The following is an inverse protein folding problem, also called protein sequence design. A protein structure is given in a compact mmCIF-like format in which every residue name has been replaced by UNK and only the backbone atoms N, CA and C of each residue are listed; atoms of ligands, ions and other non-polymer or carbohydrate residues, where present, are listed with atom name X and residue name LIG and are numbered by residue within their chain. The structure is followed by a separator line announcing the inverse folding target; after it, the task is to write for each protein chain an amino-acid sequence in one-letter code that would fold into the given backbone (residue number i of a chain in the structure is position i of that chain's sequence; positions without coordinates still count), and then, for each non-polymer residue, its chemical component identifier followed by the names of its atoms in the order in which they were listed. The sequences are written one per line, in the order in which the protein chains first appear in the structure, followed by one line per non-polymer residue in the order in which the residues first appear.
data_IF_261469212771
#
_entry.id   IF_261469212771
#
_cell.length_a   1.000
_cell.length_b   1.000
_cell.length_c   1.000
_cell.angle_alpha   90.00
_cell.angle_beta   90.00
_cell.angle_gamma   90.00
#
_symmetry.space_group_name_H-M   'P 1'
#
loop_
_entity.id
_entity.type
_entity.pdbx_description
1 polymer ?
#
# COMPACT_ATOMS: atom_id res chain seq x y z
N UNK A 1 53.09 -14.38 47.19
CA UNK A 1 51.82 -14.32 46.58
C UNK A 1 51.59 -12.95 47.35
N UNK A 2 51.46 -12.00 46.04
CA UNK A 2 51.25 -10.44 46.51
C UNK A 2 49.37 -10.19 46.81
N UNK A 3 49.44 -10.10 47.69
CA UNK A 3 47.47 -9.32 47.21
C UNK A 3 47.55 -7.70 47.28
N UNK A 4 47.57 -7.65 45.90
CA UNK A 4 47.76 -6.33 45.78
C UNK A 4 46.23 -5.29 45.93
N UNK A 5 46.28 -4.77 46.82
CA UNK A 5 45.07 -3.73 47.11
C UNK A 5 44.36 -3.14 45.50
N UNK A 6 43.09 -3.90 45.62
CA UNK A 6 42.44 -3.59 44.43
C UNK A 6 41.84 -2.39 44.62
N UNK A 7 42.28 -1.48 43.36
CA UNK A 7 41.76 -0.24 43.08
C UNK A 7 40.31 -0.12 43.19
N UNK A 8 39.61 1.24 43.57
CA UNK A 8 38.16 1.56 43.05
C UNK A 8 37.93 1.09 41.77
N UNK A 9 38.70 2.06 41.18
CA UNK A 9 38.30 2.25 39.39
C UNK A 9 38.67 0.67 39.09
N UNK A 10 39.16 -0.44 39.30
CA UNK A 10 39.88 -1.54 38.91
C UNK A 10 38.75 -2.10 38.24
N UNK A 11 39.28 -2.54 36.90
CA UNK A 11 37.92 -3.06 35.76
C UNK A 11 37.28 -4.46 36.74
N UNK A 12 37.70 -5.27 37.68
CA UNK A 12 37.33 -5.88 38.34
C UNK A 12 35.40 -5.91 39.06
N UNK A 13 35.23 -5.15 38.85
CA UNK A 13 33.85 -4.73 39.26
C UNK A 13 33.06 -4.76 38.28
N UNK A 14 32.92 -4.97 36.90
CA UNK A 14 32.20 -5.31 35.83
C UNK A 14 32.20 -7.04 35.66
N UNK A 15 32.30 -8.14 36.84
CA UNK A 15 31.61 -8.67 36.71
C UNK A 15 30.13 -8.85 36.78
N UNK A 16 29.47 -8.57 35.49
CA UNK A 16 27.76 -8.27 35.08
C UNK A 16 26.91 -8.81 36.58
N UNK A 17 26.66 -7.89 36.90
CA UNK A 17 25.54 -7.41 38.54
C UNK A 17 24.39 -8.73 37.75
N UNK A 18 24.46 -9.91 38.23
CA UNK A 18 22.76 -10.47 38.04
C UNK A 18 21.85 -9.63 38.84
N UNK A 19 21.22 -8.96 38.18
CA UNK A 19 20.48 -8.02 38.67
C UNK A 19 19.17 -8.90 39.24
N UNK A 20 19.47 -9.22 39.98
CA UNK A 20 18.86 -10.52 40.85
C UNK A 20 18.08 -9.54 42.40
N UNK A 21 17.43 -8.58 41.99
CA UNK A 21 16.87 -7.65 43.15
C UNK A 21 16.03 -8.41 44.04
N UNK A 22 15.33 -9.60 43.26
CA UNK A 22 14.09 -10.16 43.93
C UNK A 22 14.63 -10.79 45.36
N UNK A 23 15.67 -11.78 44.92
CA UNK A 23 16.67 -12.74 45.52
C UNK A 23 16.74 -11.59 46.58
N UNK A 24 18.04 -10.63 46.39
CA UNK A 24 18.43 -10.04 47.86
C UNK A 24 17.70 -9.08 48.35
N UNK A 25 16.15 -8.58 48.33
CA UNK A 25 15.22 -8.74 48.72
C UNK A 25 14.20 -9.35 49.39
N UNK A 26 14.25 -10.42 49.05
CA UNK A 26 13.71 -11.54 50.08
C UNK A 26 14.79 -11.95 50.90
N UNK A 27 16.10 -11.76 51.18
CA UNK A 27 17.15 -12.13 52.14
C UNK A 27 16.97 -11.14 53.20
N UNK A 28 16.47 -9.42 52.56
CA UNK A 28 16.70 -8.66 53.82
C UNK A 28 15.14 -8.87 54.22
N UNK A 29 13.89 -9.27 53.73
CA UNK A 29 12.84 -9.60 54.27
C UNK A 29 12.68 -10.69 55.32
N UNK A 30 13.37 -11.63 55.09
CA UNK A 30 13.92 -12.88 55.61
C UNK A 30 14.62 -12.48 56.96
N UNK A 31 15.25 -11.67 56.74
CA UNK A 31 16.12 -11.55 57.83
C UNK A 31 15.64 -9.93 58.92
N UNK A 32 14.47 -9.35 58.77
CA UNK A 32 13.69 -8.84 59.21
C UNK A 32 14.10 -7.49 59.20
N UNK A 33 15.02 -7.52 58.30
CA UNK A 33 15.49 -6.07 58.55
C UNK A 33 14.56 -4.69 57.87
N UNK A 34 13.74 -5.42 56.63
CA UNK A 34 12.83 -4.56 56.12
C UNK A 34 11.49 -5.23 55.86
N UNK A 35 10.11 -4.39 55.94
CA UNK A 35 9.21 -4.66 55.42
C UNK A 35 9.14 -5.08 53.90
N UNK A 36 8.16 -6.36 54.23
CA UNK A 36 8.11 -6.94 52.47
C UNK A 36 7.41 -5.75 51.55
N UNK A 37 8.19 -5.36 50.58
CA UNK A 37 7.18 -4.66 49.98
C UNK A 37 6.60 -4.77 48.69
N UNK A 38 5.46 -4.04 48.36
CA UNK A 38 4.11 -4.64 47.41
C UNK A 38 4.59 -5.25 46.15
N UNK A 39 5.63 -4.73 45.53
CA UNK A 39 5.93 -5.38 43.84
C UNK A 39 6.85 -6.98 44.49
N UNK A 40 7.42 -7.05 45.40
CA UNK A 40 7.69 -8.37 45.89
C UNK A 40 6.67 -9.19 45.32
N UNK A 41 5.37 -9.06 46.40
CA UNK A 41 4.13 -10.25 46.19
C UNK A 41 4.01 -10.76 44.84
N UNK A 42 3.89 -9.43 43.64
CA UNK A 42 3.99 -9.48 42.37
C UNK A 42 5.01 -10.04 41.90
N UNK A 43 6.01 -9.89 42.15
CA UNK A 43 7.21 -10.60 41.78
C UNK A 43 7.19 -12.04 41.90
N UNK A 44 6.91 -12.46 43.32
CA UNK A 44 6.59 -13.72 43.40
C UNK A 44 5.89 -15.21 43.30
N UNK A 45 4.55 -14.18 42.69
CA UNK A 45 3.32 -14.65 41.97
C UNK A 45 3.90 -14.80 40.24
N UNK A 46 4.70 -13.78 39.98
CA UNK A 46 5.24 -13.70 38.11
C UNK A 46 6.81 -13.64 38.78
N UNK A 47 7.45 -14.34 38.64
CA UNK A 47 8.71 -14.48 39.12
C UNK A 47 9.52 -13.76 37.03
N UNK A 48 10.54 -13.12 37.50
CA UNK A 48 11.44 -12.31 36.30
C UNK A 48 12.08 -13.28 35.69
N UNK A 49 11.66 -13.21 34.28
CA UNK A 49 12.31 -15.02 33.37
C UNK A 49 14.05 -14.46 33.71
N UNK A 50 14.58 -16.04 33.60
CA UNK A 50 15.94 -15.78 33.63
C UNK A 50 16.83 -15.62 32.15
N UNK A 51 17.42 -14.46 32.66
CA UNK A 51 17.63 -13.44 31.28
C UNK A 51 19.62 -14.81 31.31
N UNK A 52 19.56 -15.30 31.02
CA UNK A 52 20.69 -15.89 30.43
C UNK A 52 21.52 -14.93 29.90
N UNK A 53 22.25 -14.25 29.99
CA UNK A 53 23.12 -13.71 29.65
C UNK A 53 22.81 -13.30 28.49
N UNK A 54 22.05 -12.45 27.94
CA UNK A 54 22.03 -12.17 26.47
C UNK A 54 23.01 -11.63 25.32
N UNK A 55 23.92 -11.18 26.94
CA UNK A 55 25.66 -10.68 26.25
C UNK A 55 26.45 -11.77 25.82
N UNK A 56 25.66 -13.17 26.46
CA UNK A 56 27.02 -14.26 26.15
C UNK A 56 26.44 -15.22 24.40
N UNK A 57 24.63 -15.00 24.92
CA UNK A 57 24.57 -15.41 23.25
C UNK A 57 23.95 -14.53 22.17
N UNK A 58 24.51 -13.03 22.12
CA UNK A 58 24.04 -12.54 20.95
C UNK A 58 25.90 -13.03 20.20
N UNK A 59 25.21 -14.31 19.28
CA UNK A 59 26.01 -14.53 17.87
C UNK A 59 25.66 -13.32 17.24
N UNK A 60 27.04 -12.58 17.08
CA UNK A 60 27.12 -11.31 16.17
C UNK A 60 26.33 -11.91 14.76
N UNK A 61 25.04 -11.89 14.48
CA UNK A 61 24.22 -12.30 13.44
C UNK A 61 24.66 -11.04 12.12
N UNK A 62 25.91 -11.51 11.23
CA UNK A 62 26.20 -10.86 10.01
C UNK A 62 25.00 -10.60 9.50
N UNK A 63 23.85 -9.99 9.20
CA UNK A 63 22.73 -10.37 8.31
C UNK A 63 23.31 -9.44 7.05
N UNK A 64 23.86 -9.92 6.20
CA UNK A 64 24.26 -9.55 4.39
C UNK A 64 23.10 -8.58 4.37
N UNK A 65 22.38 -8.78 4.23
CA UNK A 65 20.76 -8.40 3.90
C UNK A 65 20.61 -7.05 3.98
N UNK A 66 21.28 -6.32 5.10
CA UNK A 66 21.15 -5.14 5.23
C UNK A 66 22.10 -4.27 4.29
N UNK A 67 23.45 -4.72 4.14
CA UNK A 67 24.00 -3.79 3.48
C UNK A 67 23.75 -4.05 1.94
N UNK A 68 22.77 -5.15 1.43
CA UNK A 68 22.75 -5.50 0.38
C UNK A 68 21.30 -5.09 -0.72
N UNK A 69 20.80 -4.54 0.68
CA UNK A 69 20.05 -3.10 0.39
C UNK A 69 20.10 -2.19 0.61
N UNK A 70 21.03 -1.25 1.10
CA UNK A 70 21.75 -0.19 1.12
C UNK A 70 22.46 0.05 0.01
N UNK A 71 23.16 -0.97 -0.96
CA UNK A 71 23.77 -1.11 -2.12
C UNK A 71 22.94 -1.42 -3.33
N UNK A 72 21.82 -1.73 -3.23
CA UNK A 72 20.75 -1.95 -4.31
C UNK A 72 20.46 -0.10 -3.94
N UNK A 73 19.78 0.23 -3.02
CA UNK A 73 18.87 1.69 -2.92
C UNK A 73 20.29 2.83 -3.26
N UNK A 74 21.39 2.39 -3.44
CA UNK A 74 22.30 3.28 -3.69
C UNK A 74 22.22 3.32 -5.50
N UNK A 75 22.50 2.55 -6.09
CA UNK A 75 22.48 1.49 -7.28
C UNK A 75 21.12 2.05 -7.35
N UNK A 76 20.08 2.80 -7.14
CA UNK A 76 18.46 2.37 -8.02
C UNK A 76 17.77 2.87 -7.12
N UNK A 77 18.05 4.41 -6.96
CA UNK A 77 17.79 5.12 -5.58
C UNK A 77 15.69 5.25 -6.17
N UNK A 78 15.59 5.22 -7.70
CA UNK A 78 14.06 5.48 -7.97
C UNK A 78 13.00 4.18 -7.43
N UNK A 79 13.71 3.02 -6.92
CA UNK A 79 13.22 2.10 -6.97
C UNK A 79 12.69 2.50 -5.20
N UNK A 80 12.98 3.14 -4.57
CA UNK A 80 12.27 3.70 -2.89
C UNK A 80 11.20 3.67 -3.47
N UNK A 81 10.99 4.96 -3.99
CA UNK A 81 9.59 5.43 -4.72
C UNK A 81 8.69 4.58 -5.09
N UNK A 82 9.00 3.14 -5.40
CA UNK A 82 8.35 2.13 -5.60
C UNK A 82 6.98 1.59 -4.81
N UNK A 83 5.68 1.78 -4.83
CA UNK A 83 4.67 0.99 -4.23
C UNK A 83 5.17 1.86 -2.23
N UNK A 84 5.12 2.91 -2.62
CA UNK A 84 5.64 4.45 -1.51
C UNK A 84 3.82 4.26 -0.90
N UNK A 85 3.18 4.23 -0.89
CA UNK A 85 1.83 4.33 -0.53
C UNK A 85 1.26 2.74 0.56
N UNK A 86 2.11 1.77 -0.06
CA UNK A 86 1.68 0.54 0.59
C UNK A 86 2.10 0.58 2.18
N UNK A 87 0.93 0.44 2.96
CA UNK A 87 1.83 0.17 4.29
C UNK A 87 3.15 -1.29 4.42
N UNK A 88 3.68 -0.70 5.24
CA UNK A 88 4.75 -1.47 5.94
C UNK A 88 5.95 -1.18 4.96
N UNK A 89 5.73 0.10 3.81
CA UNK A 89 6.90 0.46 2.90
C UNK A 89 7.21 1.87 3.99
N UNK A 90 8.41 2.23 4.11
CA UNK A 90 9.00 3.48 4.52
C UNK A 90 10.01 4.28 3.10
N UNK A 91 9.76 5.41 2.65
CA UNK A 91 10.38 5.78 1.83
C UNK A 91 11.16 7.17 1.99
N UNK A 92 11.13 7.13 3.20
CA UNK A 92 12.52 8.18 4.16
C UNK A 92 13.69 7.17 4.15
N UNK A 93 14.55 8.44 3.61
CA UNK A 93 16.07 8.05 3.81
C UNK A 93 16.57 7.82 5.12
N UNK A 94 17.22 7.00 5.42
CA UNK A 94 17.73 6.13 6.52
C UNK A 94 16.83 5.11 7.14
N UNK A 95 15.60 5.26 7.05
CA UNK A 95 14.65 3.85 7.26
C UNK A 95 14.31 3.51 6.24
N UNK A 96 15.41 2.38 5.98
CA UNK A 96 15.39 1.38 4.98
C UNK A 96 14.57 0.27 5.15
N UNK A 97 12.73 0.42 5.63
CA UNK A 97 12.14 -0.76 6.00
C UNK A 97 11.11 -1.25 4.60
N UNK A 98 11.38 -2.01 4.15
CA UNK A 98 10.82 -2.55 2.71
C UNK A 98 9.62 -3.94 2.90
N UNK A 99 8.24 -4.04 2.92
CA UNK A 99 7.39 -5.46 2.60
C UNK A 99 8.66 -6.55 2.03
N UNK A 100 8.17 -7.64 1.97
CA UNK A 100 8.76 -8.95 1.56
C UNK A 100 8.35 -8.45 0.26
N UNK A 101 7.50 -8.21 -0.41
CA UNK A 101 7.17 -8.03 -1.56
C UNK A 101 7.33 -6.48 -2.55
N UNK A 102 8.22 -5.82 -1.65
CA UNK A 102 8.97 -4.53 -2.09
C UNK A 102 9.96 -5.59 -3.14
N UNK A 103 10.14 -4.85 -4.63
CA UNK A 103 11.89 -5.15 -5.01
C UNK A 103 12.52 -5.16 -4.64
N UNK A 104 13.55 -4.13 -3.93
CA UNK A 104 14.32 -4.11 -3.24
C UNK A 104 14.91 -5.51 -2.53
N UNK A 105 13.11 -5.25 -1.89
CA UNK A 105 13.96 -6.70 -0.54
C UNK A 105 13.77 -8.22 -1.46
N UNK A 106 13.20 -7.82 -2.61
CA UNK A 106 13.09 -9.15 -3.89
C UNK A 106 14.71 -9.57 -4.32
N UNK A 107 14.92 -8.51 -4.85
CA UNK A 107 16.14 -8.59 -5.18
C UNK A 107 17.08 -8.78 -4.54
N UNK A 108 17.48 -8.13 -3.58
CA UNK A 108 18.50 -8.55 -1.94
C UNK A 108 17.98 -10.43 -1.41
N UNK A 109 17.08 -10.54 -1.57
CA UNK A 109 16.73 -11.81 -1.43
C UNK A 109 17.17 -12.69 -2.39
N UNK A 110 16.72 -12.81 -3.69
CA UNK A 110 17.16 -13.11 -4.93
C UNK A 110 19.00 -13.31 -4.95
N UNK A 111 19.76 -12.25 -4.86
CA UNK A 111 21.37 -11.94 -4.53
C UNK A 111 21.66 -12.77 -3.76
N UNK A 112 20.88 -13.03 -2.14
CA UNK A 112 21.61 -13.45 -1.40
C UNK A 112 21.50 -15.20 -1.46
N UNK A 113 20.17 -15.46 -2.28
CA UNK A 113 19.84 -16.57 -2.33
C UNK A 113 21.27 -17.09 -3.48
N UNK A 114 21.85 -16.46 -4.45
CA UNK A 114 22.69 -16.73 -5.69
C UNK A 114 23.89 -16.53 -4.70
N UNK A 115 24.05 -15.96 -3.79
CA UNK A 115 25.82 -15.86 -2.55
C UNK A 115 25.55 -16.94 -2.38
N UNK A 116 25.17 -17.96 -1.90
CA UNK A 116 24.47 -19.26 -0.52
C UNK A 116 25.29 -20.24 -1.27
N UNK A 117 24.73 -20.38 -3.05
CA UNK A 117 25.32 -21.30 -3.88
C UNK A 117 26.96 -20.88 -4.09
N UNK A 118 27.13 -20.18 -3.71
CA UNK A 118 28.56 -19.84 -4.00
C UNK A 118 29.04 -18.67 -4.88
N UNK A 119 27.76 -17.85 -5.52
CA UNK A 119 28.50 -17.08 -6.67
C UNK A 119 28.83 -16.08 -6.29
N UNK A 120 29.51 -15.17 -6.76
CA UNK A 120 30.44 -13.91 -6.31
C UNK A 120 29.43 -12.87 -6.35
N UNK A 121 29.30 -11.96 -5.60
CA UNK A 121 28.18 -10.32 -5.56
C UNK A 121 28.21 -10.17 -6.53
N UNK A 122 29.03 -9.99 -7.04
CA UNK A 122 28.69 -9.14 -8.86
C UNK A 122 28.21 -9.99 -9.73
N UNK A 123 28.49 -11.24 -9.84
CA UNK A 123 27.14 -12.94 -10.26
C UNK A 123 26.65 -12.60 -10.06
N UNK A 124 26.23 -13.01 -8.56
CA UNK A 124 24.87 -12.30 -8.29
C UNK A 124 23.78 -11.74 -8.53
N UNK A 125 24.31 -10.26 -8.57
CA UNK A 125 23.71 -8.93 -8.82
C UNK A 125 23.22 -9.24 -10.21
N UNK A 126 24.68 -9.47 -11.13
CA UNK A 126 23.83 -9.15 -12.90
C UNK A 126 22.88 -10.44 -13.06
N UNK A 127 23.11 -11.68 -12.35
CA UNK A 127 21.92 -12.82 -12.70
C UNK A 127 20.48 -12.08 -12.00
N UNK A 128 20.09 -11.66 -11.11
CA UNK A 128 19.21 -10.72 -10.48
C UNK A 128 19.15 -9.35 -11.02
N UNK A 129 19.46 -8.83 -11.55
CA UNK A 129 19.35 -7.51 -12.46
C UNK A 129 18.48 -8.39 -13.96
N UNK A 130 19.21 -9.31 -14.24
CA UNK A 130 18.87 -10.05 -15.60
C UNK A 130 17.33 -10.05 -15.44
N UNK A 131 17.01 -11.08 -14.36
CA UNK A 131 15.47 -12.02 -13.63
C UNK A 131 14.63 -10.61 -14.18
N UNK A 132 15.06 -9.26 -12.96
CA UNK A 132 14.23 -8.36 -12.49
C UNK A 132 14.09 -7.54 -14.11
N UNK A 133 14.65 -7.25 -14.95
CA UNK A 133 14.78 -6.51 -16.34
C UNK A 133 13.73 -7.23 -17.54
N UNK A 134 13.77 -8.86 -17.37
CA UNK A 134 12.86 -10.02 -17.79
C UNK A 134 11.55 -9.77 -17.67
N UNK A 135 11.01 -9.39 -16.04
CA UNK A 135 10.03 -9.68 -15.46
C UNK A 135 9.52 -7.95 -15.95
N UNK A 136 10.20 -7.01 -15.67
CA UNK A 136 9.93 -5.90 -15.88
C UNK A 136 9.31 -5.22 -17.44
N UNK A 137 10.44 -6.09 -18.46
CA UNK A 137 9.86 -6.14 -19.84
C UNK A 137 8.44 -6.99 -20.32
N UNK A 138 8.23 -8.02 -19.60
CA UNK A 138 6.86 -8.62 -19.68
C UNK A 138 6.14 -8.34 -19.20
N UNK A 139 5.74 -7.64 -18.35
CA UNK A 139 4.89 -6.91 -17.27
C UNK A 139 4.09 -4.94 -18.30
N UNK A 140 5.45 -4.57 -18.79
CA UNK A 140 5.37 -3.99 -19.65
C UNK A 140 4.27 -4.33 -21.43
N UNK A 141 4.84 -5.41 -21.00
CA UNK A 141 4.13 -6.01 -22.96
C UNK A 141 3.02 -6.57 -22.78
N UNK A 142 2.81 -6.88 -21.30
CA UNK A 142 1.19 -7.36 -20.82
C UNK A 142 0.63 -5.89 -20.93
N UNK A 143 1.31 -4.89 -20.25
CA UNK A 143 0.16 -3.60 -20.08
C UNK A 143 0.05 -3.25 -21.09
N UNK A 144 0.55 -2.96 -22.67
CA UNK A 144 0.57 -2.58 -23.78
C UNK A 144 -0.24 -3.72 -24.13
N UNK A 145 -0.23 -4.88 -24.36
CA UNK A 145 -1.69 -5.62 -25.00
C UNK A 145 -2.53 -5.35 -24.56
N UNK A 146 -2.71 -5.28 -23.14
CA UNK A 146 -4.16 -5.26 -22.18
C UNK A 146 -5.04 -3.63 -22.78
N UNK A 147 -3.94 -2.28 -22.77
CA UNK A 147 -4.29 -1.42 -23.58
C UNK A 147 -4.84 -1.46 -25.62
N UNK A 148 -4.54 -2.22 -25.93
CA UNK A 148 -4.71 -2.46 -27.18
C UNK A 148 -6.30 -3.06 -27.43
N UNK A 149 -6.58 -4.58 -25.92
CA UNK A 149 -7.42 -4.79 -25.81
C UNK A 149 -8.84 -4.27 -25.41
N UNK A 150 -7.98 -2.83 -24.35
CA UNK A 150 -9.03 -2.40 -23.80
C UNK A 150 -10.31 -1.54 -24.80
N UNK A 151 -9.52 -1.36 -25.80
CA UNK A 151 -10.27 -0.47 -26.75
C UNK A 151 -11.25 -1.31 -27.26
N UNK A 152 -11.11 -2.49 -27.67
CA UNK A 152 -11.85 -3.71 -28.47
C UNK A 152 -13.11 -4.63 -27.74
N UNK A 153 -11.90 -5.07 -26.68
CA UNK A 153 -12.93 -5.95 -25.64
C UNK A 153 -13.33 -5.08 -24.18
N UNK A 154 -13.74 -4.10 -24.31
CA UNK A 154 -13.84 -3.46 -23.43
C UNK A 154 -12.94 -3.85 -21.71
N UNK A 155 -11.90 -4.05 -21.82
CA UNK A 155 -10.76 -4.19 -20.70
C UNK A 155 -10.36 -3.61 -19.98
N UNK A 156 -10.51 -3.65 -18.76
CA UNK A 156 -10.06 -2.04 -18.16
C UNK A 156 -8.51 -2.12 -18.58
N UNK A 157 -8.00 -0.80 -18.79
CA UNK A 157 -6.50 -0.79 -19.55
C UNK A 157 -5.87 -0.31 -18.10
N UNK A 158 -4.66 -0.83 -18.08
CA UNK A 158 -4.04 -0.38 -17.39
C UNK A 158 -2.97 0.85 -18.06
N UNK A 159 -2.74 1.90 -16.97
CA UNK A 159 -2.33 2.92 -17.77
C UNK A 159 -1.46 3.20 -17.48
N UNK A 160 -0.68 4.00 -17.96
CA UNK A 160 0.94 3.87 -17.40
C UNK A 160 1.17 5.48 -16.92
N UNK A 161 0.40 6.04 -16.84
CA UNK A 161 0.41 7.54 -15.78
C UNK A 161 -0.74 7.23 -14.86
N UNK A 162 -0.23 7.76 -13.70
CA UNK A 162 -1.18 8.00 -12.56
C UNK A 162 -2.87 9.44 -12.81
N UNK A 163 -2.21 10.19 -13.54
CA UNK A 163 -3.63 11.26 -14.14
C UNK A 163 -4.28 10.49 -15.05
N UNK A 164 -4.39 8.82 -15.75
CA UNK A 164 -5.68 8.69 -16.03
C UNK A 164 -6.37 7.93 -15.55
N UNK A 165 -5.59 7.32 -14.37
CA UNK A 165 -6.42 6.30 -13.14
C UNK A 165 -7.41 7.59 -12.68
N UNK A 166 -7.06 8.75 -12.47
CA UNK A 166 -7.30 9.94 -12.07
C UNK A 166 -9.02 10.35 -13.09
N UNK A 167 -8.59 10.31 -14.04
CA UNK A 167 -9.45 11.01 -14.74
C UNK A 167 -10.84 9.17 -14.86
N UNK A 168 -10.26 8.59 -14.82
CA UNK A 168 -10.91 7.27 -15.19
C UNK A 168 -12.06 7.52 -13.97
N UNK A 169 -11.41 7.81 -12.72
CA UNK A 169 -12.20 7.86 -11.76
C UNK A 169 -13.36 9.14 -11.45
N UNK A 170 -12.58 10.28 -12.14
CA UNK A 170 -13.76 11.65 -12.12
C UNK A 170 -14.70 11.15 -13.01
N UNK A 171 -14.54 10.30 -14.48
CA UNK A 171 -15.63 10.09 -15.22
C UNK A 171 -16.34 8.93 -14.17
N UNK A 172 -16.38 7.73 -13.33
CA UNK A 172 -17.10 7.26 -13.02
C UNK A 172 -17.98 7.78 -12.00
N UNK A 173 -17.39 8.92 -11.29
CA UNK A 173 -18.23 9.34 -10.39
C UNK A 173 -19.43 10.48 -11.24
N UNK A 174 -19.15 10.88 -12.02
CA UNK A 174 -19.65 11.98 -12.88
C UNK A 174 -20.80 11.16 -13.29
N UNK A 175 -20.47 9.83 -13.85
CA UNK A 175 -21.09 8.69 -14.33
C UNK A 175 -22.34 8.46 -12.89
N UNK A 176 -21.70 7.65 -12.22
CA UNK A 176 -22.63 7.46 -11.38
C UNK A 176 -23.79 9.07 -11.00
N UNK A 177 -23.10 10.26 -10.99
CA UNK A 177 -24.10 11.57 -10.49
C UNK A 177 -25.15 11.31 -11.65
N UNK A 178 -24.94 11.35 -12.58
CA UNK A 178 -25.53 11.22 -14.09
C UNK A 178 -26.68 10.57 -13.84
N UNK A 179 -26.17 8.78 -13.27
CA UNK A 179 -27.29 7.70 -13.01
C UNK A 179 -28.46 8.46 -12.12
N UNK A 180 -27.96 8.96 -11.13
CA UNK A 180 -28.59 9.07 -9.95
C UNK A 180 -29.76 10.14 -10.66
N UNK A 181 -29.16 11.53 -11.12
CA UNK A 181 -30.06 12.20 -12.16
C UNK A 181 -31.29 11.36 -12.82
N UNK A 182 -31.05 10.42 -13.85
CA UNK A 182 -31.61 9.87 -14.52
C UNK A 182 -32.72 9.02 -13.86
N UNK A 183 -32.36 8.57 -12.68
CA UNK A 183 -33.53 7.95 -12.08
C UNK A 183 -34.12 8.66 -11.48
N UNK A 184 -33.73 9.77 -10.42
CA UNK A 184 -34.54 10.65 -10.33
C UNK A 184 -35.40 11.43 -11.44
N UNK A 185 -35.31 11.63 -12.73
CA UNK A 185 -36.26 12.27 -13.67
C UNK A 185 -37.32 10.82 -14.19
N UNK A 186 -36.58 9.72 -14.10
CA UNK A 186 -37.77 8.64 -14.26
C UNK A 186 -39.10 8.31 -13.32
N UNK A 187 -38.59 8.29 -11.66
CA UNK A 187 -39.35 8.62 -10.95
C UNK A 187 -40.45 9.99 -10.51
N UNK A 188 -39.90 10.98 -11.53
CA UNK A 188 -40.54 11.82 -11.80
C UNK A 188 -42.02 11.87 -12.53
N UNK A 189 -41.48 11.56 -13.71
CA UNK A 189 -42.09 11.25 -14.89
C UNK A 189 -43.31 10.07 -14.49
N UNK A 190 -42.85 8.76 -13.83
CA UNK A 190 -43.94 8.13 -13.23
C UNK A 190 -44.77 8.57 -12.68
N UNK A 191 -44.35 10.05 -11.63
CA UNK A 191 -45.33 10.08 -10.64
C UNK A 191 -46.24 10.95 -11.24
N UNK A 192 -45.43 11.88 -12.41
CA UNK A 192 -47.00 12.72 -12.97
C UNK A 192 -47.51 11.73 -14.36
N UNK A 193 -47.09 10.75 -14.58
CA UNK A 193 -48.31 10.11 -15.29
C UNK A 193 -49.27 9.50 -14.26
N UNK A 194 -48.76 8.54 -13.67
CA UNK A 194 -50.01 8.05 -12.37
C UNK A 194 -51.15 9.52 -11.87
N UNK A 195 -50.47 10.65 -11.72
CA UNK A 195 -51.41 11.98 -11.25
C UNK A 195 -52.54 12.47 -13.02
N UNK A 196 -52.25 12.20 -13.79
CA UNK A 196 -52.35 12.35 -15.32
C UNK A 196 -53.75 11.37 -15.25
N UNK A 197 -52.86 10.12 -15.02
CA UNK A 197 -54.46 8.81 -15.00
C UNK A 197 -55.59 8.99 -13.86
N UNK A 198 -54.68 9.49 -12.95
CA UNK A 198 -55.64 9.77 -11.52
C UNK A 198 -56.84 10.90 -11.88
N UNK A 199 -56.47 11.51 -12.71
CA UNK A 199 -57.31 12.69 -12.90
C UNK A 199 -58.44 12.16 -13.84
N UNK A 200 -58.17 11.07 -14.94
CA UNK A 200 -59.04 10.53 -16.14
C UNK A 200 -60.29 10.02 -15.35
N UNK A 201 -60.14 9.20 -14.21
CA UNK A 201 -60.31 8.19 -13.24
C UNK A 201 -61.47 8.80 -12.63
N UNK A 202 -61.26 10.65 -12.12
CA UNK A 202 -62.19 11.09 -11.45
C UNK A 202 -63.10 11.74 -11.80
N UNK A 203 -63.53 12.08 -13.20
CA UNK A 203 -65.14 12.13 -13.35
C UNK A 203 -65.35 13.93 -13.32
N UNK A 204 -64.56 14.24 -13.41
CA UNK A 204 -64.88 15.98 -13.67
C UNK A 204 -64.81 16.72 -15.17
N UNK A 205 -65.55 16.56 -15.79
CA UNK A 205 -66.13 16.95 -16.98
C UNK A 205 -65.97 18.44 -17.08
N UNK A 206 -64.75 19.11 -17.45
CA UNK A 206 -64.82 20.25 -18.32
C UNK A 206 -64.83 20.08 -19.24
N UNK A 207 -66.10 21.38 -19.60
CA UNK A 207 -66.75 21.42 -21.42
C UNK A 207 -65.61 22.12 -21.92
N UNK A 208 -65.54 21.42 -23.42
CA UNK A 208 -64.89 22.23 -24.53
C UNK A 208 -65.14 23.52 -25.10
N UNK A 209 -64.09 24.43 -25.27
CA UNK A 209 -64.55 25.46 -25.85
C UNK A 209 -63.14 25.74 -26.40
N UNK A 210 -63.30 25.92 -27.91
CA UNK A 210 -62.71 26.66 -28.50
C UNK A 210 -61.22 27.04 -28.64
N UNK A 211 -60.48 26.04 -29.68
CA UNK A 211 -59.51 26.97 -30.67
C UNK A 211 -58.61 27.89 -30.85
N UNK A 212 -57.47 27.52 -31.08
CA UNK A 212 -56.34 28.01 -31.82
C UNK A 212 -55.40 26.86 -32.74
N UNK A 213 -55.33 27.01 -33.92
CA UNK A 213 -54.01 26.38 -34.69
C UNK A 213 -53.21 27.29 -34.72
N UNK A 214 -52.12 25.81 -34.40
CA UNK A 214 -50.69 26.55 -35.43
C UNK A 214 -49.88 25.35 -35.62
N UNK A 215 -49.74 24.94 -37.11
CA UNK A 215 -48.63 24.03 -37.39
C UNK A 215 -47.50 24.35 -37.10
N UNK A 216 -46.51 23.41 -37.00
CA UNK A 216 -45.18 22.82 -36.51
C UNK A 216 -44.86 21.74 -36.94
N UNK A 217 -45.11 20.63 -38.08
CA UNK A 217 -44.27 19.70 -38.05
C UNK A 217 -42.63 19.73 -38.13
N UNK A 218 -42.02 19.39 -37.23
CA UNK A 218 -40.31 19.33 -38.29
C UNK A 218 -39.40 18.82 -36.58
N UNK A 219 -39.49 17.33 -37.64
CA UNK A 219 -37.88 16.38 -37.97
C UNK A 219 -37.94 15.91 -36.04
N UNK A 220 -37.65 14.81 -36.11
CA UNK A 220 -37.29 14.45 -34.91
C UNK A 220 -35.10 13.65 -35.75
N UNK A 221 -34.37 14.21 -35.12
CA UNK A 221 -33.02 14.01 -35.43
C UNK A 221 -33.02 12.35 -35.16
N UNK A 222 -32.64 11.89 -36.17
CA UNK A 222 -32.02 10.47 -35.72
C UNK A 222 -30.54 10.34 -35.17
N UNK A 223 -30.73 9.28 -34.21
CA UNK A 223 -29.76 9.37 -33.28
C UNK A 223 -28.36 8.55 -33.93
N UNK A 224 -28.07 8.35 -35.69
CA UNK A 224 -27.00 7.51 -36.01
C UNK A 224 -26.30 8.57 -36.74
N UNK A 225 -26.16 10.04 -36.87
CA UNK A 225 -24.74 10.64 -37.44
C UNK A 225 -24.36 11.56 -36.53
N UNK A 226 -23.13 11.33 -36.00
CA UNK A 226 -22.04 11.64 -35.29
C UNK A 226 -20.63 11.24 -35.85
N UNK A 227 -20.41 11.24 -36.89
CA UNK A 227 -19.18 11.01 -37.64
C UNK A 227 -17.91 12.25 -37.25
N UNK A 228 -17.28 12.01 -36.06
CA UNK A 228 -16.11 12.90 -36.02
C UNK A 228 -15.09 12.57 -36.89
N UNK A 229 -15.26 13.76 -37.42
CA UNK A 229 -13.64 13.97 -38.85
C UNK A 229 -12.69 14.05 -37.86
N UNK A 230 -11.88 13.30 -37.61
CA UNK A 230 -10.50 14.05 -37.32
C UNK A 230 -9.38 14.03 -38.20
N UNK A 231 -9.87 15.16 -38.43
CA UNK A 231 -8.48 16.27 -39.58
C UNK A 231 -7.75 17.29 -38.02
N UNK A 232 -6.84 16.60 -37.87
CA UNK A 232 -5.50 17.44 -37.33
C UNK A 232 -4.84 16.51 -36.53
N UNK A 233 -3.73 15.87 -37.19
CA UNK A 233 -2.40 15.91 -36.44
C UNK A 233 -1.14 15.29 -37.70
N UNK A 234 -1.48 15.96 -38.87
CA UNK A 234 -0.05 15.95 -39.87
C UNK A 234 0.48 16.78 -39.21
N UNK A 235 1.61 16.87 -38.41
CA UNK A 235 3.06 18.21 -38.71
C UNK A 235 3.73 17.52 -37.53
N UNK A 236 4.39 16.18 -37.48
CA UNK A 236 5.26 16.80 -36.58
C UNK A 236 6.57 15.22 -37.17
N UNK A 237 6.91 15.38 -37.86
CA UNK A 237 8.51 14.91 -38.87
C UNK A 237 9.35 15.84 -39.47
N UNK A 238 10.06 16.65 -38.59
CA UNK A 238 11.16 17.05 -39.04
C UNK A 238 12.26 17.04 -38.04
#
# INVERSE_FOLDING_TARGET
MGKGAVHPTGSNFCRALKYNIVDKMRMLVDTNLYNKPRWMEWAERAPPMEIHNISLKSRYNNNKYIELVKYLLQKYPHMRFQDCYVEGNNNLKGYDYFRNDHIITQMATHQLYYMNRGYTKKDALEKVEKIFYNRRMMLEKQQKINMCLAIDEKIKPLYTNGYSYLYEKMADNEKAHLKNILNKLKSMKEKLKKKQKGKDDTGLAYVSDAGLSNETEMGVPNENDISFTNENEKDLTS
#
